data_IF_854271261065
#
_entry.id   IF_854271261065
#
_cell.length_a   1.000
_cell.length_b   1.000
_cell.length_c   1.000
_cell.angle_alpha   90.00
_cell.angle_beta   90.00
_cell.angle_gamma   90.00
#
_symmetry.space_group_name_H-M   'P 1'
#
loop_
_entity.id
_entity.type
_entity.pdbx_description
1 polymer ?
#
# COMPACT_ATOMS: atom_id res chain seq x y z
N UNK A 1 -13.18 36.13 10.12
CA UNK A 1 -14.29 35.29 9.25
C UNK A 1 -13.44 34.01 8.79
N UNK A 2 -13.53 32.66 8.94
CA UNK A 2 -12.72 31.45 8.98
C UNK A 2 -12.97 30.84 7.94
N UNK A 3 -12.36 31.58 6.41
CA UNK A 3 -12.86 30.87 5.11
C UNK A 3 -11.93 29.52 4.74
N UNK A 4 -11.46 28.91 5.39
CA UNK A 4 -10.74 27.60 5.12
C UNK A 4 -11.37 26.30 4.96
N UNK A 5 -12.64 26.84 5.70
CA UNK A 5 -13.20 25.36 6.03
C UNK A 5 -14.24 25.74 4.74
N UNK A 6 -14.86 26.27 4.13
CA UNK A 6 -16.24 26.45 3.11
C UNK A 6 -15.40 26.41 1.72
N UNK A 7 -14.02 26.93 2.18
CA UNK A 7 -13.13 26.48 0.77
C UNK A 7 -13.04 25.22 0.49
N UNK A 8 -12.59 24.70 1.83
CA UNK A 8 -12.15 23.27 1.77
C UNK A 8 -13.56 21.99 1.02
N UNK A 9 -14.49 22.68 1.45
CA UNK A 9 -15.44 21.35 0.97
C UNK A 9 -16.12 22.14 -0.68
N UNK A 10 -15.98 23.23 -1.00
CA UNK A 10 -16.35 23.61 -2.18
C UNK A 10 -15.18 23.30 -3.08
N UNK A 11 -14.16 23.12 -2.76
CA UNK A 11 -12.91 22.71 -3.72
C UNK A 11 -13.22 21.07 -3.68
N UNK A 12 -13.47 20.11 -2.10
CA UNK A 12 -13.64 19.03 -2.41
C UNK A 12 -14.53 18.13 -2.78
N UNK A 13 -15.55 18.77 -3.42
CA UNK A 13 -17.31 17.91 -4.11
C UNK A 13 -17.75 17.13 -2.97
N UNK A 14 -18.28 16.16 -4.11
CA UNK A 14 -19.52 15.63 -2.76
C UNK A 14 -18.88 14.70 -1.65
N UNK A 15 -17.41 14.12 -2.38
CA UNK A 15 -16.89 12.98 -1.33
C UNK A 15 -17.12 13.58 0.15
N UNK A 16 -15.92 14.71 -0.03
CA UNK A 16 -15.49 15.34 0.96
C UNK A 16 -16.87 16.34 2.05
N UNK A 17 -17.88 16.43 1.24
CA UNK A 17 -19.07 16.70 1.98
C UNK A 17 -19.70 15.88 2.70
N UNK A 18 -19.77 14.29 2.39
CA UNK A 18 -20.26 13.25 2.64
C UNK A 18 -19.19 13.10 3.84
N UNK A 19 -18.06 13.12 4.01
CA UNK A 19 -17.32 13.03 5.26
C UNK A 19 -17.42 13.84 5.77
N UNK A 20 -17.56 14.96 5.76
CA UNK A 20 -17.73 16.33 6.54
C UNK A 20 -19.19 16.17 7.27
N UNK A 21 -20.24 15.82 6.52
CA UNK A 21 -21.45 15.40 7.40
C UNK A 21 -21.85 14.18 8.31
N UNK A 22 -20.57 13.33 7.56
CA UNK A 22 -20.74 12.14 8.71
C UNK A 22 -19.78 12.41 9.72
N UNK A 23 -19.07 12.98 9.66
CA UNK A 23 -17.50 13.70 11.10
C UNK A 23 -18.54 14.55 11.62
N UNK A 24 -19.65 15.63 11.20
CA UNK A 24 -20.36 16.47 12.05
C UNK A 24 -21.59 16.02 12.86
N UNK A 25 -21.68 14.79 13.31
CA UNK A 25 -22.66 14.13 13.61
C UNK A 25 -22.14 13.75 15.10
N UNK A 26 -20.62 13.41 15.00
CA UNK A 26 -20.03 13.04 16.45
C UNK A 26 -19.35 13.90 17.25
N UNK A 27 -19.19 15.59 16.68
CA UNK A 27 -18.84 16.57 17.21
C UNK A 27 -18.60 17.80 15.74
N UNK A 28 -18.86 19.13 16.59
CA UNK A 28 -18.98 20.33 15.42
C UNK A 28 -17.21 20.42 15.49
N UNK A 29 -17.08 20.01 13.41
CA UNK A 29 -15.61 20.21 13.44
C UNK A 29 -15.35 21.92 13.31
N UNK A 30 -13.55 21.89 13.92
CA UNK A 30 -13.06 23.03 12.89
C UNK A 30 -12.21 22.62 11.59
N UNK A 31 -11.66 23.47 11.39
CA UNK A 31 -10.93 23.39 9.99
C UNK A 31 -10.06 22.24 10.47
N UNK A 32 -9.17 22.11 10.84
CA UNK A 32 -8.20 21.17 11.50
C UNK A 32 -9.06 19.72 11.64
N UNK A 33 -9.85 19.71 12.48
CA UNK A 33 -10.52 18.21 12.98
C UNK A 33 -11.22 17.87 11.25
N UNK A 34 -11.74 18.74 10.38
CA UNK A 34 -12.24 18.45 9.57
C UNK A 34 -11.02 18.00 8.40
N UNK A 35 -9.99 18.70 8.69
CA UNK A 35 -8.77 18.00 7.59
C UNK A 35 -8.27 16.60 7.80
N UNK A 36 -8.14 16.98 9.24
CA UNK A 36 -7.66 15.42 9.71
C UNK A 36 -8.79 14.48 9.50
N UNK A 37 -10.13 14.34 9.92
CA UNK A 37 -11.09 13.42 9.25
C UNK A 37 -10.89 12.96 7.80
N UNK A 38 -10.81 14.14 6.57
CA UNK A 38 -10.73 13.92 5.29
C UNK A 38 -9.11 12.84 5.42
N UNK A 39 -7.88 13.32 5.45
CA UNK A 39 -6.48 12.68 5.63
C UNK A 39 -6.90 11.25 6.32
N UNK A 40 -7.25 10.86 7.31
CA UNK A 40 -7.75 9.91 8.13
C UNK A 40 -8.68 8.93 6.98
N UNK A 41 -9.53 9.26 6.55
CA UNK A 41 -10.66 8.74 5.52
C UNK A 41 -9.66 8.25 4.18
N UNK A 42 -9.01 9.04 3.46
CA UNK A 42 -8.22 8.46 2.65
C UNK A 42 -7.05 7.76 3.15
N UNK A 43 -6.55 7.70 4.35
CA UNK A 43 -5.25 6.95 4.48
C UNK A 43 -5.94 5.93 5.19
N UNK A 44 -7.31 5.61 5.49
CA UNK A 44 -8.22 4.36 5.72
C UNK A 44 -8.23 3.37 4.57
N UNK A 45 -7.69 4.04 3.22
CA UNK A 45 -7.95 3.39 1.68
C UNK A 45 -6.57 2.36 2.16
N UNK A 46 -5.32 2.50 2.80
CA UNK A 46 -4.61 1.63 3.07
C UNK A 46 -4.71 0.56 3.79
N UNK A 47 -5.75 -0.37 3.58
CA UNK A 47 -6.28 -1.95 4.24
C UNK A 47 -5.09 -2.51 3.64
N UNK A 48 -4.37 -2.99 4.73
CA UNK A 48 -3.22 -4.02 5.09
C UNK A 48 -3.89 -4.94 4.31
N UNK A 49 -4.85 -5.47 4.22
CA UNK A 49 -5.53 -6.83 3.42
C UNK A 49 -5.38 -6.44 2.25
N UNK A 50 -5.96 -5.25 1.33
CA UNK A 50 -6.29 -5.13 0.52
C UNK A 50 -4.85 -4.31 -0.16
N UNK A 51 -3.57 -4.30 0.32
CA UNK A 51 -2.46 -4.08 0.16
C UNK A 51 -1.65 -5.39 -0.20
N UNK A 52 -2.05 -6.54 1.07
CA UNK A 52 -1.39 -7.58 0.82
C UNK A 52 -2.03 -8.70 -0.35
N UNK A 53 -3.42 -8.57 -0.86
CA UNK A 53 -3.93 -8.92 -2.11
C UNK A 53 -3.41 -8.19 -3.28
N UNK A 54 -3.06 -7.09 -3.55
CA UNK A 54 -2.33 -6.27 -4.84
C UNK A 54 -0.88 -7.03 -4.57
N UNK A 55 -0.31 -7.18 -3.79
CA UNK A 55 1.17 -7.65 -4.33
C UNK A 55 0.96 -8.99 -4.27
N UNK A 56 -0.43 -10.25 -3.85
CA UNK A 56 -0.58 -11.11 -4.21
C UNK A 56 -1.16 -11.32 -5.95
N UNK A 57 -1.31 -10.46 -6.10
CA UNK A 57 -1.78 -10.40 -7.63
C UNK A 57 -0.74 -10.29 -8.75
N UNK A 58 0.61 -9.50 -8.01
CA UNK A 58 2.21 -9.41 -8.97
C UNK A 58 2.44 -10.54 -9.31
N UNK A 59 2.68 -11.04 -10.75
CA UNK A 59 3.36 -12.15 -11.43
C UNK A 59 4.30 -11.65 -12.11
N UNK A 60 5.48 -12.29 -12.42
CA UNK A 60 6.53 -12.27 -13.16
C UNK A 60 5.98 -12.43 -14.25
N UNK A 61 5.85 -11.60 -15.44
CA UNK A 61 5.65 -11.59 -16.97
C UNK A 61 7.16 -12.31 -17.52
N UNK A 62 6.93 -13.03 -18.06
CA UNK A 62 8.07 -13.32 -19.17
C UNK A 62 9.11 -13.06 -19.73
N UNK A 63 8.99 -11.58 -20.01
CA UNK A 63 10.30 -10.37 -20.16
C UNK A 63 10.85 -9.69 -19.23
N UNK A 64 10.48 -9.81 -18.16
CA UNK A 64 10.87 -9.12 -16.73
C UNK A 64 11.95 -10.23 -16.32
N UNK A 65 12.99 -9.25 -15.87
CA UNK A 65 14.00 -9.77 -15.43
C UNK A 65 13.75 -9.96 -13.66
N UNK A 66 15.26 -10.75 -13.15
CA UNK A 66 14.47 -10.90 -11.57
C UNK A 66 14.60 -9.31 -10.92
N UNK A 67 15.27 -8.66 -11.00
CA UNK A 67 15.50 -7.12 -10.55
C UNK A 67 14.46 -6.70 -10.73
N UNK A 68 13.86 -5.97 -12.04
CA UNK A 68 12.37 -5.44 -12.36
C UNK A 68 11.12 -6.15 -11.52
N UNK A 69 11.33 -7.49 -11.42
CA UNK A 69 10.23 -8.23 -10.83
C UNK A 69 10.33 -7.61 -9.15
N UNK A 70 11.44 -8.17 -8.51
CA UNK A 70 11.90 -7.61 -7.43
C UNK A 70 11.51 -5.96 -6.93
N UNK A 71 12.20 -4.96 -7.62
CA UNK A 71 11.87 -3.42 -7.40
C UNK A 71 10.21 -3.39 -7.52
N UNK A 72 9.57 -4.00 -8.37
CA UNK A 72 8.15 -3.94 -8.58
C UNK A 72 7.70 -4.41 -7.28
N UNK A 73 7.92 -5.65 -6.75
CA UNK A 73 7.56 -5.72 -5.27
C UNK A 73 7.32 -4.67 -4.03
N UNK A 74 9.11 -4.09 -4.21
CA UNK A 74 9.33 -3.65 -3.28
C UNK A 74 8.48 -2.15 -3.71
N UNK A 75 8.54 -2.06 -4.71
CA UNK A 75 7.55 -0.48 -4.97
C UNK A 75 5.92 -0.70 -4.70
N UNK A 76 5.30 -1.75 -4.75
CA UNK A 76 3.94 -1.88 -3.99
C UNK A 76 4.41 -1.87 -2.77
N UNK A 77 5.49 -2.71 -2.10
CA UNK A 77 5.23 -2.40 -0.49
C UNK A 77 5.75 -1.43 0.15
N UNK A 78 6.61 -0.64 -0.61
CA UNK A 78 6.91 0.78 -0.06
C UNK A 78 5.90 1.80 0.35
N UNK A 79 4.31 1.33 -0.32
CA UNK A 79 3.60 2.05 0.52
C UNK A 79 2.83 1.77 1.35
N UNK A 80 3.57 0.61 2.33
CA UNK A 80 2.82 0.33 3.42
C UNK A 80 3.71 0.21 4.43
N UNK A 81 3.05 0.63 5.91
CA UNK A 81 3.98 0.40 6.82
C UNK A 81 3.70 -0.78 7.64
N UNK A 82 4.17 -1.77 6.98
CA UNK A 82 4.35 -3.60 7.49
C UNK A 82 5.54 -3.71 7.92
N UNK A 83 5.56 -4.50 8.97
CA UNK A 83 6.38 -4.50 9.91
C UNK A 83 7.61 -6.07 9.28
N UNK A 84 6.79 -6.46 8.43
CA UNK A 84 7.12 -7.85 7.89
C UNK A 84 7.38 -7.65 6.40
N UNK A 85 7.89 -6.71 5.48
CA UNK A 85 8.03 -6.21 4.81
C UNK A 85 8.70 -7.10 3.55
N UNK A 86 9.58 -7.78 4.21
CA UNK A 86 10.44 -8.27 3.31
C UNK A 86 10.23 -10.03 3.18
N UNK A 87 9.43 -10.25 4.40
CA UNK A 87 8.98 -11.29 4.17
C UNK A 87 7.67 -11.98 3.49
N UNK A 88 7.28 -10.69 3.22
CA UNK A 88 6.06 -10.54 1.82
C UNK A 88 6.58 -10.82 0.97
N UNK A 89 7.29 -9.53 0.68
CA UNK A 89 8.09 -9.81 -0.65
C UNK A 89 9.13 -11.13 -0.81
N UNK A 90 9.26 -12.03 -0.42
CA UNK A 90 9.45 -13.01 -0.42
C UNK A 90 8.66 -14.28 -0.72
N UNK A 91 7.80 -14.15 -0.04
CA UNK A 91 6.34 -15.03 -0.01
C UNK A 91 5.62 -15.09 -1.35
N UNK A 92 5.93 -13.73 -2.02
CA UNK A 92 5.45 -13.48 -3.18
C UNK A 92 6.48 -13.86 -4.28
N UNK A 93 7.76 -13.62 -3.97
CA UNK A 93 8.56 -13.81 -4.81
C UNK A 93 8.58 -15.22 -5.40
N UNK A 94 8.00 -16.25 -4.24
CA UNK A 94 8.36 -17.78 -3.92
C UNK A 94 6.94 -18.11 -4.77
N UNK A 95 5.81 -17.27 -4.95
CA UNK A 95 4.37 -17.70 -5.51
C UNK A 95 4.90 -17.13 -7.02
N UNK A 96 4.87 -16.08 -7.14
CA UNK A 96 4.71 -15.19 -8.49
C UNK A 96 5.87 -15.41 -9.33
N UNK A 97 6.90 -15.69 -9.04
CA UNK A 97 8.45 -15.60 -9.70
C UNK A 97 8.04 -16.81 -11.08
N UNK A 98 8.38 -16.94 -11.96
CA UNK A 98 8.42 -18.07 -12.91
C UNK A 98 9.61 -19.19 -12.75
N UNK A 99 10.90 -18.78 -12.46
CA UNK A 99 11.99 -19.58 -12.38
C UNK A 99 11.80 -21.12 -11.47
N UNK A 100 11.45 -21.85 -11.30
CA UNK A 100 11.54 -23.17 -10.96
C UNK A 100 12.78 -22.77 -9.98
N UNK A 101 13.93 -23.34 -9.94
CA UNK A 101 14.96 -23.34 -9.41
C UNK A 101 15.09 -22.04 -8.69
N UNK A 102 15.25 -20.78 -9.04
CA UNK A 102 14.94 -20.08 -7.95
C UNK A 102 14.21 -19.93 -6.51
N UNK A 103 13.01 -20.13 -7.29
CA UNK A 103 11.73 -20.77 -5.66
C UNK A 103 12.11 -21.86 -5.33
N UNK A 104 13.06 -23.32 -5.62
CA UNK A 104 13.32 -23.87 -4.99
C UNK A 104 14.30 -23.79 -3.90
N UNK A 105 15.42 -22.86 -4.82
CA UNK A 105 15.92 -22.09 -3.62
C UNK A 105 15.88 -21.60 -2.14
N UNK A 106 14.69 -20.27 -2.37
CA UNK A 106 14.06 -20.08 -1.38
C UNK A 106 13.59 -20.93 -0.78
N UNK A 107 13.09 -21.68 -0.92
CA UNK A 107 12.11 -22.86 -0.26
C UNK A 107 13.46 -23.98 0.54
N UNK A 108 14.25 -24.02 0.11
CA UNK A 108 15.31 -24.23 1.12
C UNK A 108 16.23 -23.53 1.75
N UNK A 109 16.48 -22.21 1.70
CA UNK A 109 17.24 -21.35 2.31
C UNK A 109 16.04 -20.51 3.12
N UNK A 110 15.57 -20.58 4.26
CA UNK A 110 14.60 -20.19 4.73
C UNK A 110 15.03 -18.40 5.66
N UNK A 111 16.49 -18.49 5.26
CA UNK A 111 17.21 -17.07 5.70
C UNK A 111 17.73 -15.88 4.53
N UNK A 112 17.55 -16.69 3.48
CA UNK A 112 18.22 -15.85 2.36
C UNK A 112 17.42 -14.94 1.74
N UNK A 113 17.51 -13.31 2.19
CA UNK A 113 17.18 -12.62 1.44
C UNK A 113 17.52 -12.32 -0.34
N UNK A 114 16.52 -11.43 -0.81
CA UNK A 114 16.62 -11.58 -1.90
C UNK A 114 17.56 -10.55 -2.67
N UNK A 115 18.36 -9.91 -1.47
CA UNK A 115 19.93 -9.14 -1.81
C UNK A 115 21.09 -9.91 -1.84
N UNK A 116 20.66 -11.04 -1.51
CA UNK A 116 21.79 -12.19 -1.30
C UNK A 116 22.05 -13.13 -2.65
N UNK A 117 21.13 -12.87 -3.12
CA UNK A 117 20.86 -13.30 -5.10
C UNK A 117 21.50 -12.64 -5.70
N UNK A 118 23.02 -13.05 -5.85
CA UNK A 118 23.66 -12.02 -7.08
C UNK A 118 23.27 -12.55 -8.21
N UNK A 119 22.66 -11.63 -8.58
CA UNK A 119 22.10 -11.72 -9.85
C UNK A 119 23.15 -11.87 -11.03
#
# INVERSE_FOLDING_TARGET
>A
MNVKRPLLLLLGGADIHRISKSANKVKPHTYLTLKEAIIAHFELCANPDYKRFLLRQARQTADKSVDIFYGHLREVASTWTLPDEEDEIRAQFIQGYSSLKLREHFLQEPNMRMRDISL
#
